data_IF_770929107046
#
_entry.id   IF_770929107046
#
_cell.length_a   1.000
_cell.length_b   1.000
_cell.length_c   1.000
_cell.angle_alpha   90.00
_cell.angle_beta   90.00
_cell.angle_gamma   90.00
#
_symmetry.space_group_name_H-M   'P 1'
#
loop_
_entity.id
_entity.type
_entity.pdbx_description
1 polymer ?
#
# COMPACT_ATOMS: atom_id res chain seq x y z
N UNK A 1 -8.28 -3.30 23.95
CA UNK A 1 -8.98 -3.00 22.33
C UNK A 1 -8.02 -4.29 21.64
N UNK A 2 -8.92 -4.62 20.78
CA UNK A 2 -7.95 -5.89 19.83
C UNK A 2 -7.08 -4.88 19.13
N UNK A 3 -6.26 -5.14 19.15
CA UNK A 3 -4.60 -4.66 18.07
C UNK A 3 -5.04 -4.93 16.81
N UNK A 4 -5.26 -3.86 16.09
CA UNK A 4 -5.91 -3.77 14.68
C UNK A 4 -4.33 -4.08 13.95
N UNK A 5 -3.09 -4.50 14.24
CA UNK A 5 -2.01 -4.47 13.48
C UNK A 5 -1.41 -2.69 13.27
N UNK A 6 -0.49 -2.86 12.86
CA UNK A 6 0.08 -1.67 12.11
C UNK A 6 0.44 -1.96 10.39
N UNK A 7 0.03 -1.51 9.81
CA UNK A 7 0.07 -1.22 8.26
C UNK A 7 0.61 0.14 7.77
N UNK A 8 1.57 0.44 6.83
CA UNK A 8 1.70 1.46 5.79
C UNK A 8 2.21 1.09 4.32
N UNK A 9 2.04 1.86 3.33
CA UNK A 9 2.01 1.40 1.99
C UNK A 9 3.38 2.15 1.65
N UNK A 10 4.01 1.81 0.84
CA UNK A 10 5.18 2.41 -0.07
C UNK A 10 4.70 1.98 -1.40
N UNK A 11 4.98 3.39 -2.10
CA UNK A 11 4.74 3.79 -3.90
C UNK A 11 6.31 3.54 -4.14
N UNK A 12 6.92 2.71 -4.70
CA UNK A 12 7.81 2.85 -5.70
C UNK A 12 7.78 3.17 -6.86
N UNK A 13 8.48 4.57 -6.89
CA UNK A 13 8.26 5.47 -8.23
C UNK A 13 7.01 5.56 -8.90
N UNK A 14 5.95 5.61 -8.36
CA UNK A 14 4.59 6.32 -8.92
C UNK A 14 4.68 7.43 -9.74
N UNK A 15 4.12 7.31 -10.87
CA UNK A 15 4.40 8.52 -11.86
C UNK A 15 3.19 9.41 -12.02
N UNK A 16 2.57 9.53 -11.45
CA UNK A 16 1.21 11.05 -11.21
C UNK A 16 1.08 11.31 -9.66
N UNK A 17 1.09 12.30 -9.65
CA UNK A 17 0.89 12.99 -8.16
C UNK A 17 -0.92 13.05 -7.88
N UNK A 18 -1.75 12.97 -8.75
CA UNK A 18 -2.94 12.56 -8.73
C UNK A 18 -3.74 11.53 -8.43
N UNK A 19 -2.32 10.17 -8.76
CA UNK A 19 -2.60 8.70 -8.21
C UNK A 19 -2.28 8.56 -6.49
N UNK A 20 -1.34 9.55 -6.24
CA UNK A 20 -0.84 9.62 -5.02
C UNK A 20 -2.00 9.88 -4.34
N UNK A 21 -2.70 11.33 -4.76
CA UNK A 21 -3.72 11.71 -4.14
C UNK A 21 -4.97 10.74 -3.51
N UNK A 22 -5.08 9.98 -4.79
CA UNK A 22 -5.87 8.74 -4.89
C UNK A 22 -5.58 7.65 -4.10
N UNK A 23 -4.05 6.95 -3.68
CA UNK A 23 -3.93 6.71 -2.83
C UNK A 23 -3.85 7.00 -1.27
N UNK A 24 -3.29 8.02 -1.15
CA UNK A 24 -3.51 8.88 0.40
C UNK A 24 -4.84 8.72 1.04
N UNK A 25 -6.25 8.51 -0.25
CA UNK A 25 -7.21 8.80 0.19
C UNK A 25 -7.43 7.34 0.61
N UNK A 26 -7.34 6.29 -0.32
CA UNK A 26 -7.53 4.55 -0.28
C UNK A 26 -7.06 4.50 1.10
N UNK A 27 -5.36 4.59 2.02
CA UNK A 27 -4.60 4.22 2.82
C UNK A 27 -5.73 4.81 4.04
N UNK A 28 -5.92 5.92 3.92
CA UNK A 28 -6.78 6.72 5.08
C UNK A 28 -7.98 6.32 5.28
N UNK A 29 -8.82 5.68 4.36
CA UNK A 29 -9.98 4.72 4.67
C UNK A 29 -9.75 4.04 5.16
N UNK A 30 -8.69 3.23 4.86
CA UNK A 30 -8.64 1.37 5.23
C UNK A 30 -7.44 1.63 6.45
N UNK A 31 -7.31 2.93 7.67
CA UNK A 31 -6.46 2.74 8.67
C UNK A 31 -4.95 2.70 8.54
N UNK A 32 -4.43 2.62 7.55
CA UNK A 32 -3.10 2.93 7.45
C UNK A 32 -2.23 4.39 7.98
N UNK A 33 -0.77 3.82 8.94
CA UNK A 33 -0.32 5.02 8.87
C UNK A 33 0.16 5.95 8.29
N UNK A 34 0.64 5.74 7.41
CA UNK A 34 1.22 6.43 6.85
C UNK A 34 1.72 5.86 5.25
N UNK A 35 2.21 6.71 4.10
CA UNK A 35 2.52 6.20 2.75
C UNK A 35 3.63 6.72 2.58
N UNK A 36 4.15 5.75 2.43
CA UNK A 36 6.25 6.28 1.83
C UNK A 36 5.76 6.35 0.11
N UNK A 37 6.67 6.84 -0.31
CA UNK A 37 7.02 7.18 -1.78
C UNK A 37 8.21 7.30 -2.18
N UNK A 38 9.03 6.62 -3.59
CA UNK A 38 10.36 7.15 -3.86
C UNK A 38 10.46 8.08 -5.36
N UNK A 39 11.39 8.21 -5.77
CA UNK A 39 11.12 8.62 -7.38
C UNK A 39 10.78 10.14 -7.47
N UNK A 40 11.81 10.95 -8.43
CA UNK A 40 11.59 12.50 -8.61
C UNK A 40 10.54 12.79 -9.58
N UNK A 41 9.80 11.45 -10.00
CA UNK A 41 8.32 11.64 -10.95
C UNK A 41 7.37 12.23 -10.10
N UNK A 42 7.24 11.87 -9.40
CA UNK A 42 6.10 12.18 -8.49
C UNK A 42 5.97 13.56 -7.27
N UNK A 43 7.86 14.09 -6.97
CA UNK A 43 7.70 15.54 -6.16
C UNK A 43 7.76 16.62 -7.29
N UNK A 44 7.82 16.00 -8.94
CA UNK A 44 7.57 17.04 -10.09
C UNK A 44 6.08 17.42 -10.13
N UNK A 45 5.43 16.24 -9.51
CA UNK A 45 3.88 16.24 -9.92
C UNK A 45 2.76 16.85 -8.69
N UNK A 46 3.45 16.42 -7.76
CA UNK A 46 2.92 16.94 -6.34
C UNK A 46 2.70 18.27 -6.21
N UNK A 47 3.40 19.38 -7.04
CA UNK A 47 2.81 20.78 -6.97
C UNK A 47 1.39 21.08 -7.51
N UNK A 48 1.04 19.84 -8.28
CA UNK A 48 -0.29 20.27 -9.43
C UNK A 48 -1.24 19.39 -8.79
N UNK A 49 -0.97 19.09 -7.90
CA UNK A 49 -2.08 18.10 -7.17
C UNK A 49 -3.12 19.03 -6.17
N UNK A 50 -4.50 19.09 -6.08
CA UNK A 50 -5.27 19.51 -5.22
C UNK A 50 -5.48 18.21 -4.29
N UNK A 51 -5.04 17.61 -3.01
CA UNK A 51 -6.16 17.02 -2.18
C UNK A 51 -7.07 17.49 -1.52
N UNK A 52 -8.38 17.86 -2.51
CA UNK A 52 -9.29 18.15 -1.75
C UNK A 52 -10.16 18.06 -0.83
N UNK A 53 -10.11 16.69 -0.13
CA UNK A 53 -10.40 16.65 1.03
C UNK A 53 -9.15 16.63 2.47
N UNK A 54 -7.72 17.20 1.61
CA UNK A 54 -6.95 17.30 2.84
C UNK A 54 -6.64 16.12 3.73
N UNK A 55 -6.83 15.12 3.14
CA UNK A 55 -6.52 13.39 3.73
C UNK A 55 -4.93 13.63 4.21
N UNK A 56 -4.34 13.81 3.37
CA UNK A 56 -2.96 13.94 3.86
C UNK A 56 -2.18 14.89 5.16
N UNK A 57 -2.93 15.57 6.00
CA UNK A 57 -3.28 15.77 6.80
C UNK A 57 -3.27 14.60 8.26
N UNK A 58 -4.07 14.18 7.65
CA UNK A 58 -4.57 12.80 8.86
C UNK A 58 -3.29 11.95 8.53
N UNK A 59 -2.93 11.57 7.97
CA UNK A 59 -2.37 10.48 7.46
C UNK A 59 -0.27 11.19 6.50
N UNK A 60 0.61 10.98 6.79
CA UNK A 60 2.10 11.40 6.24
C UNK A 60 2.02 10.78 5.14
N UNK A 61 2.04 11.87 3.78
CA UNK A 61 2.62 11.33 2.74
C UNK A 61 4.05 11.91 2.59
N UNK A 62 5.17 10.87 2.74
CA UNK A 62 6.55 10.98 2.96
C UNK A 62 7.17 10.31 1.87
N UNK A 63 8.21 11.41 0.81
CA UNK A 63 9.04 11.04 0.12
C UNK A 63 10.34 11.11 0.46
N UNK A 64 11.17 9.51 0.03
CA UNK A 64 12.00 9.33 0.77
C UNK A 64 12.91 8.74 -0.65
N UNK A 65 14.35 8.41 -0.08
CA UNK A 65 14.99 7.57 -1.34
C UNK A 65 15.12 6.08 -1.68
N UNK A 66 14.68 5.76 -0.53
CA UNK A 66 15.19 4.07 -0.21
C UNK A 66 13.86 3.50 0.68
N UNK A 67 13.24 2.38 0.22
CA UNK A 67 11.29 1.69 0.92
C UNK A 67 12.84 1.30 1.87
N UNK A 68 13.75 0.01 1.69
CA UNK A 68 14.72 -0.80 2.74
C UNK A 68 14.61 0.03 3.97
N UNK A 69 15.17 1.73 3.30
CA UNK A 69 15.62 2.08 5.05
C UNK A 69 14.76 2.72 6.18
N UNK A 70 13.03 2.67 5.43
CA UNK A 70 11.98 2.98 5.93
C UNK A 70 11.47 2.00 7.06
N UNK A 71 11.36 0.85 6.56
CA UNK A 71 10.44 -0.36 7.42
C UNK A 71 10.41 0.21 8.73
N UNK A 72 9.16 0.04 8.96
CA UNK A 72 8.70 0.41 11.02
C UNK A 72 9.32 -0.68 11.44
N UNK A 73 9.94 -0.40 12.63
CA UNK A 73 9.89 -1.69 13.61
C UNK A 73 8.86 -2.73 13.76
N UNK A 74 9.54 -3.84 13.17
CA UNK A 74 8.63 -5.41 13.58
C UNK A 74 7.68 -5.34 11.83
N UNK A 75 7.62 -4.50 10.67
CA UNK A 75 7.16 -4.68 9.93
C UNK A 75 7.72 -5.75 9.45
N UNK A 76 6.54 -5.90 8.41
CA UNK A 76 7.35 -7.35 6.86
C UNK A 76 6.40 -6.61 5.74
N UNK A 77 8.04 -6.74 4.76
CA UNK A 77 7.26 -5.81 4.18
C UNK A 77 7.09 -6.48 2.77
N UNK A 78 5.91 -6.26 2.21
CA UNK A 78 4.89 -7.32 1.50
C UNK A 78 4.84 -6.78 0.19
N UNK A 79 5.23 -7.15 -0.94
CA UNK A 79 5.42 -6.60 -2.22
C UNK A 79 3.47 -6.80 -2.82
N UNK A 80 3.17 -5.89 -3.63
CA UNK A 80 1.98 -6.38 -4.39
C UNK A 80 2.25 -6.27 -5.87
N UNK A 81 2.17 -7.49 -6.31
CA UNK A 81 3.10 -7.40 -7.74
C UNK A 81 2.55 -8.93 -8.79
N UNK A 82 2.25 -9.04 -9.97
CA UNK A 82 1.55 -10.00 -11.00
C UNK A 82 3.07 -10.79 -11.53
N UNK A 83 3.92 -11.36 -10.59
CA UNK A 83 4.72 -12.41 -11.37
C UNK A 83 4.84 -13.54 -10.61
N UNK A 84 5.31 -14.49 -11.27
CA UNK A 84 5.95 -15.83 -11.36
C UNK A 84 5.86 -16.20 -9.59
N UNK A 85 5.37 -17.01 -8.97
CA UNK A 85 5.58 -17.38 -7.44
C UNK A 85 4.97 -16.56 -6.83
N UNK A 86 4.62 -15.35 -6.93
CA UNK A 86 3.19 -14.98 -6.26
C UNK A 86 2.57 -15.69 -5.43
N UNK A 87 2.28 -14.97 -4.62
CA UNK A 87 0.94 -15.56 -3.81
C UNK A 87 -0.69 -15.07 -3.93
N UNK A 88 -1.55 -15.82 -4.30
CA UNK A 88 -2.88 -14.68 -4.83
C UNK A 88 -3.28 -14.31 -3.68
N UNK A 89 -3.82 -13.27 -3.81
CA UNK A 89 -4.24 -12.18 -2.29
C UNK A 89 -5.55 -12.87 -1.50
N UNK A 90 -6.58 -13.74 -2.25
CA UNK A 90 -7.98 -14.67 -1.18
C UNK A 90 -6.91 -15.36 -0.29
N UNK A 91 -5.92 -16.24 -0.75
CA UNK A 91 -4.89 -17.35 -0.48
C UNK A 91 -4.39 -16.88 0.81
N UNK A 92 -3.85 -15.10 0.96
CA UNK A 92 -2.75 -14.84 1.68
C UNK A 92 -3.21 -14.75 2.65
N UNK A 93 -1.99 -14.62 3.60
CA UNK A 93 -1.92 -14.87 5.39
C UNK A 93 -1.49 -12.97 5.62
N UNK A 94 -2.35 -11.65 5.66
CA UNK A 94 -1.85 -10.66 6.26
C UNK A 94 -0.39 -10.85 7.55
N UNK A 95 0.72 -10.23 7.50
CA UNK A 95 1.42 -10.03 8.62
C UNK A 95 0.71 -9.00 9.51
N UNK A 96 0.99 -9.05 11.04
CA UNK A 96 0.32 -8.34 11.88
C UNK A 96 0.84 -6.95 11.73
N UNK A 97 1.85 -6.64 11.65
CA UNK A 97 2.60 -5.37 10.89
C UNK A 97 3.01 -5.33 9.77
N UNK A 98 2.52 -4.75 8.66
CA UNK A 98 3.20 -4.63 6.83
C UNK A 98 3.40 -3.32 6.34
N UNK A 99 4.14 -3.24 5.94
CA UNK A 99 4.29 -2.52 4.98
C UNK A 99 4.26 -2.68 3.08
N UNK A 100 3.05 -2.42 2.76
CA UNK A 100 2.64 -3.24 1.05
C UNK A 100 3.52 -2.07 0.43
N UNK A 101 3.97 -2.43 -0.42
CA UNK A 101 4.73 -2.12 -1.41
C UNK A 101 3.88 -2.44 -3.18
N UNK A 102 3.65 -1.29 -3.43
CA UNK A 102 3.59 -1.05 -4.77
C UNK A 102 3.78 -0.40 -6.22
N UNK A 103 4.47 -0.74 -7.10
CA UNK A 103 5.30 -0.84 -8.40
C UNK A 103 4.20 0.39 -8.98
N UNK A 104 5.07 1.34 -10.08
CA UNK A 104 4.85 2.37 -10.60
C UNK A 104 3.48 2.05 -11.48
N UNK A 105 2.58 2.84 -12.20
CA UNK A 105 1.60 2.46 -13.02
C UNK A 105 2.17 2.30 -14.15
N UNK A 106 3.13 2.28 -14.98
CA UNK A 106 3.82 2.51 -16.18
C UNK A 106 4.93 0.92 -16.09
N UNK A 107 4.45 0.38 -15.28
CA UNK A 107 5.84 -0.21 -14.80
C UNK A 107 5.79 -1.65 -13.55
N UNK A 108 6.71 -2.07 -13.35
CA UNK A 108 6.64 -3.33 -12.55
C UNK A 108 7.70 -2.34 -11.47
N UNK A 109 8.09 -3.35 -9.87
CA UNK A 109 8.70 -4.00 -8.89
C UNK A 109 10.04 -4.35 -9.39
N UNK A 110 10.92 -3.41 -9.03
CA UNK A 110 12.33 -4.22 -9.49
C UNK A 110 12.75 -5.29 -8.34
N UNK A 111 13.39 -6.50 -9.17
CA UNK A 111 13.68 -7.38 -8.51
C UNK A 111 14.40 -7.26 -7.24
N UNK A 112 15.08 -6.15 -7.33
CA UNK A 112 16.13 -6.32 -5.74
C UNK A 112 14.74 -5.97 -5.15
N UNK A 113 13.93 -5.77 -4.89
CA UNK A 113 12.83 -4.87 -4.35
C UNK A 113 11.72 -6.11 -3.40
N UNK A 114 11.58 -7.00 -4.54
CA UNK A 114 10.67 -8.38 -4.32
C UNK A 114 11.52 -9.08 -3.73
N UNK A 115 13.12 -9.60 -4.17
CA UNK A 115 14.09 -10.37 -3.41
C UNK A 115 13.87 -9.83 -1.89
N UNK A 116 13.78 -8.12 -1.51
CA UNK A 116 14.29 -8.14 0.02
C UNK A 116 12.65 -8.11 0.54
N UNK A 117 11.61 -8.40 -0.12
CA UNK A 117 10.33 -8.45 0.45
C UNK A 117 10.11 -10.09 1.00
N UNK A 118 9.35 -10.09 2.12
CA UNK A 118 9.47 -11.43 2.93
C UNK A 118 8.30 -12.32 1.79
N UNK A 119 7.52 -11.45 1.65
CA UNK A 119 6.25 -12.10 0.41
C UNK A 119 5.62 -11.15 -0.98
N UNK A 120 5.07 -11.61 -1.83
CA UNK A 120 4.96 -11.46 -2.91
C UNK A 120 3.52 -12.04 -3.42
N UNK A 121 2.34 -10.82 -3.65
CA UNK A 121 1.39 -10.96 -3.67
C UNK A 121 0.62 -10.51 -4.78
N UNK A 122 -0.35 -11.09 -5.06
CA UNK A 122 -0.98 -10.48 -6.60
C UNK A 122 -2.29 -10.72 -6.10
N UNK A 123 -2.84 -9.73 -7.09
CA UNK A 123 -4.20 -9.49 -7.09
C UNK A 123 -5.17 -10.12 -8.07
N UNK A 124 -5.92 -11.63 -8.37
CA UNK A 124 -6.39 -12.25 -9.32
C UNK A 124 -7.43 -11.19 -10.40
N UNK A 125 -6.90 -10.36 -10.86
CA UNK A 125 -8.11 -10.09 -11.56
C UNK A 125 -7.59 -10.04 -13.33
N UNK A 126 -8.47 -10.06 -14.03
CA UNK A 126 -8.43 -10.56 -15.63
C UNK A 126 -7.77 -8.74 -16.63
N UNK A 127 -7.61 -7.87 -15.65
CA UNK A 127 -6.99 -6.58 -16.01
C UNK A 127 -6.47 -6.01 -15.10
N UNK A 128 -5.49 -5.13 -15.58
CA UNK A 128 -4.90 -4.54 -14.64
C UNK A 128 -5.67 -3.25 -14.11
N UNK A 129 -6.07 -3.39 -12.37
CA UNK A 129 -5.88 -1.95 -11.97
C UNK A 129 -5.32 -0.67 -11.71
N UNK A 130 -6.03 -0.01 -11.69
CA UNK A 130 -5.33 1.45 -11.51
C UNK A 130 -4.50 1.48 -10.10
N UNK A 131 -3.59 1.84 -9.68
CA UNK A 131 -3.06 2.00 -8.41
C UNK A 131 -3.72 1.87 -6.83
N UNK A 132 -4.50 2.95 -6.60
CA UNK A 132 -5.52 3.24 -5.62
C UNK A 132 -6.27 2.25 -5.62
N UNK A 133 -6.98 1.69 -7.14
CA UNK A 133 -7.39 0.74 -6.64
C UNK A 133 -7.44 -0.50 -5.63
N UNK A 134 -5.89 -1.31 -6.21
CA UNK A 134 -5.14 -1.99 -5.99
C UNK A 134 -4.76 -1.30 -4.47
N UNK A 135 -4.59 -0.76 -4.02
CA UNK A 135 -3.98 -0.36 -2.73
C UNK A 135 -5.53 -0.44 -1.90
N UNK A 136 -7.01 -0.28 -2.55
CA UNK A 136 -7.83 0.04 -1.95
C UNK A 136 -8.00 -1.67 -1.58
N UNK A 137 -7.76 -2.86 -2.61
CA UNK A 137 -8.24 -4.08 -2.71
C UNK A 137 -7.38 -4.68 -1.50
N UNK A 138 -6.43 -4.03 -1.53
CA UNK A 138 -4.76 -5.35 -0.64
C UNK A 138 -5.72 -4.98 0.90
N UNK A 139 -5.73 -3.63 0.96
CA UNK A 139 -6.10 -3.47 2.30
C UNK A 139 -7.29 -3.69 3.18
N UNK A 140 -8.38 -3.56 2.18
CA UNK A 140 -10.09 -4.21 2.52
C UNK A 140 -9.70 -6.03 2.91
N UNK A 141 -9.12 -6.14 1.90
CA UNK A 141 -8.70 -7.70 2.02
C UNK A 141 -8.25 -8.31 3.48
N UNK A 142 -7.45 -7.35 3.63
CA UNK A 142 -6.41 -7.38 4.94
C UNK A 142 -7.78 -6.93 6.17
N UNK A 143 -8.27 -5.98 6.14
CA UNK A 143 -9.52 -5.89 6.93
C UNK A 143 -10.17 -6.88 7.19
N UNK A 144 -11.32 -7.59 6.04
CA UNK A 144 -12.25 -8.26 5.86
C UNK A 144 -11.21 -9.78 6.48
N UNK A 145 -9.88 -9.95 6.45
CA UNK A 145 -9.33 -11.07 7.15
C UNK A 145 -9.51 -11.08 8.40
N UNK A 146 -9.37 -9.55 9.03
CA UNK A 146 -9.32 -9.23 10.80
C UNK A 146 -11.13 -9.77 11.56
N UNK A 147 -11.67 -9.34 10.43
CA UNK A 147 -13.11 -9.08 10.90
C UNK A 147 -13.57 -10.50 11.28
N UNK A 148 -12.96 -11.75 10.48
CA UNK A 148 -13.37 -12.62 10.24
C UNK A 148 -13.02 -13.57 11.86
N UNK A 149 -12.18 -12.99 12.27
CA UNK A 149 -11.45 -13.17 13.62
C UNK A 149 -12.24 -12.52 14.62
N UNK A 150 -13.08 -11.57 14.78
CA UNK A 150 -13.27 -10.61 15.57
C UNK A 150 -14.57 -10.60 15.68
N UNK A 151 -15.56 -10.16 17.21
CA UNK A 151 -16.54 -9.91 17.14
C UNK A 151 -16.74 -8.45 16.38
N UNK A 152 -18.32 -9.02 15.68
CA UNK A 152 -18.34 -7.93 14.41
C UNK A 152 -18.53 -6.04 14.31
N UNK A 153 -18.60 -5.54 13.35
CA UNK A 153 -18.29 -4.15 13.19
C UNK A 153 -19.20 -3.18 14.25
N UNK A 154 -18.27 -2.87 14.98
CA UNK A 154 -19.05 -1.68 15.66
C UNK A 154 -19.82 -0.59 14.79
N UNK A 155 -20.64 -0.19 14.33
CA UNK A 155 -21.20 1.14 14.03
C UNK A 155 -21.60 2.27 14.69
N UNK A 156 -20.62 3.44 13.97
CA UNK A 156 -21.14 4.82 14.91
C UNK A 156 -22.01 5.49 14.55
#
# INVERSE_FOLDING_TARGET
MADEGYRCVGLYDPKSAENGGWVVRAAGSDGAASVFYTGKRYERAADFVTDTKRVHYDIPLIGIDDLKKILPLGCVPVAVELVEGARSLPECTHPDRALYIFGPEDGSLDQEIRDWCEDVVYIPTTGCMNLAATVNVVLYDRMAKGLNTRSGPKFR
#
